data_IF_373561983804
#
_entry.id   IF_373561983804
#
_cell.length_a   1.000
_cell.length_b   1.000
_cell.length_c   1.000
_cell.angle_alpha   90.00
_cell.angle_beta   90.00
_cell.angle_gamma   90.00
#
_symmetry.space_group_name_H-M   'P 1'
#
loop_
_entity.id
_entity.type
_entity.pdbx_description
1 polymer ?
#
# COMPACT_ATOMS: atom_id res chain seq x y z
N UNK A 1 27.98 -28.20 -12.25
CA UNK A 1 27.79 -28.51 -10.68
C UNK A 1 26.39 -29.16 -10.45
N UNK A 2 26.21 -30.14 -9.54
CA UNK A 2 25.43 -30.59 -9.73
C UNK A 2 24.18 -30.31 -8.28
N UNK A 3 22.52 -30.93 -7.79
CA UNK A 3 21.75 -30.91 -7.66
C UNK A 3 21.18 -32.00 -6.88
N UNK A 4 21.82 -32.31 -5.64
CA UNK A 4 20.83 -33.89 -4.86
C UNK A 4 20.62 -34.13 -3.61
N UNK A 5 19.50 -34.23 -3.29
CA UNK A 5 19.23 -34.41 -1.57
C UNK A 5 19.54 -33.13 -1.24
N UNK A 6 19.19 -31.57 -1.49
CA UNK A 6 19.42 -30.64 -1.03
C UNK A 6 20.93 -29.71 -1.23
N UNK A 7 21.69 -30.27 -1.74
CA UNK A 7 23.00 -30.03 -1.75
C UNK A 7 22.96 -29.24 -2.74
N UNK A 8 24.17 -28.48 -3.38
CA UNK A 8 25.14 -28.39 -4.22
C UNK A 8 26.37 -28.78 -3.80
N UNK A 9 26.58 -29.53 -5.58
CA UNK A 9 28.28 -30.13 -5.09
C UNK A 9 28.74 -29.85 -6.67
N UNK A 10 29.97 -30.21 -6.48
CA UNK A 10 31.02 -30.51 -7.78
C UNK A 10 31.52 -31.93 -8.20
N UNK A 11 32.25 -32.87 -8.87
CA UNK A 11 32.88 -33.39 -9.05
C UNK A 11 34.30 -32.99 -9.08
N UNK A 12 35.30 -33.18 -8.17
CA UNK A 12 36.73 -32.64 -7.79
C UNK A 12 37.69 -33.81 -9.49
N UNK A 13 38.37 -33.14 -9.80
CA UNK A 13 39.59 -34.07 -10.86
C UNK A 13 39.54 -35.32 -10.49
N UNK A 14 39.10 -36.71 -9.29
CA UNK A 14 39.04 -37.10 -9.42
C UNK A 14 37.79 -38.25 -8.73
N UNK A 15 36.55 -37.64 -9.13
CA UNK A 15 35.38 -37.94 -8.87
C UNK A 15 34.79 -37.98 -7.68
N UNK A 16 35.52 -37.30 -6.12
CA UNK A 16 35.27 -36.95 -5.15
C UNK A 16 33.79 -35.92 -5.50
N UNK A 17 32.89 -35.68 -4.54
CA UNK A 17 31.86 -34.67 -4.57
C UNK A 17 32.19 -33.60 -3.19
N UNK A 18 32.54 -32.79 -3.93
CA UNK A 18 32.91 -30.94 -3.46
C UNK A 18 31.81 -30.48 -3.05
N UNK A 19 31.17 -30.76 -1.88
CA UNK A 19 30.02 -29.61 -1.15
C UNK A 19 30.14 -28.76 -1.48
N UNK A 20 29.07 -27.74 -2.21
CA UNK A 20 29.19 -26.19 -1.81
C UNK A 20 27.99 -25.85 -0.79
N UNK A 21 27.27 -25.85 -0.29
CA UNK A 21 25.53 -25.55 0.31
C UNK A 21 25.56 -27.25 0.86
N UNK A 22 24.85 -26.60 2.16
CA UNK A 22 23.74 -27.73 2.31
C UNK A 22 22.20 -27.42 2.38
N UNK A 23 22.03 -26.55 0.98
CA UNK A 23 20.88 -26.37 0.73
C UNK A 23 20.48 -26.11 -0.95
N UNK A 24 19.63 -25.99 -1.19
CA UNK A 24 19.54 -25.41 -2.82
C UNK A 24 18.31 -24.16 -2.71
N UNK A 25 18.08 -23.62 -3.97
CA UNK A 25 17.57 -22.59 -4.24
C UNK A 25 16.84 -22.74 -5.21
N UNK A 26 15.57 -22.26 -5.35
CA UNK A 26 14.70 -22.38 -6.44
C UNK A 26 14.41 -20.72 -6.88
N UNK A 27 14.90 -20.43 -7.63
CA UNK A 27 14.12 -19.14 -8.03
C UNK A 27 12.52 -18.56 -8.13
N UNK A 28 12.29 -17.97 -7.47
CA UNK A 28 10.70 -17.81 -7.75
C UNK A 28 10.38 -15.92 -8.74
N UNK A 29 11.19 -14.75 -7.99
CA UNK A 29 11.15 -13.77 -9.09
C UNK A 29 12.24 -13.13 -8.82
N UNK A 30 12.27 -11.87 -9.85
CA UNK A 30 12.78 -10.89 -10.06
C UNK A 30 11.93 -9.84 -9.75
N UNK A 31 12.32 -9.09 -9.00
CA UNK A 31 11.71 -7.82 -8.57
C UNK A 31 12.10 -6.71 -9.15
N UNK A 32 11.23 -6.33 -10.46
CA UNK A 32 11.74 -5.09 -10.59
C UNK A 32 11.73 -4.05 -10.10
N UNK A 33 12.26 -3.32 -9.59
CA UNK A 33 12.41 -1.79 -9.02
C UNK A 33 13.54 -1.26 -9.49
N UNK A 34 13.41 0.00 -9.63
CA UNK A 34 13.93 1.54 -9.72
C UNK A 34 15.63 1.62 -9.24
N UNK A 35 15.35 1.65 -7.84
CA UNK A 35 15.91 1.86 -6.63
C UNK A 35 16.27 1.04 -5.54
N UNK A 36 15.77 -0.29 -5.84
CA UNK A 36 16.71 -1.65 -4.61
C UNK A 36 15.89 -2.80 -5.74
N UNK A 37 16.48 -3.11 -7.26
CA UNK A 37 15.80 -4.65 -7.35
C UNK A 37 16.23 -5.59 -6.70
N UNK A 38 15.43 -6.63 -6.04
CA UNK A 38 15.56 -7.77 -5.76
C UNK A 38 15.09 -9.10 -5.94
N UNK A 39 15.29 -10.34 -5.53
CA UNK A 39 15.47 -11.67 -6.46
C UNK A 39 14.57 -12.40 -5.19
N UNK A 40 13.91 -13.17 -5.12
CA UNK A 40 12.97 -13.97 -4.30
C UNK A 40 13.46 -15.25 -4.35
N UNK A 41 13.88 -15.77 -3.58
CA UNK A 41 13.89 -17.64 -3.72
C UNK A 41 13.60 -18.43 -2.42
N UNK A 42 13.45 -19.64 -3.48
CA UNK A 42 12.54 -20.45 -2.01
C UNK A 42 13.75 -21.85 -1.85
N UNK A 43 14.36 -21.18 -0.73
CA UNK A 43 16.10 -22.43 -0.19
C UNK A 43 15.40 -23.47 0.79
N UNK A 44 15.69 -24.42 0.39
CA UNK A 44 15.52 -25.69 1.01
C UNK A 44 16.74 -26.63 1.47
N UNK A 45 17.04 -26.85 3.45
CA UNK A 45 17.95 -27.24 3.48
C UNK A 45 18.24 -28.99 3.32
N UNK A 46 18.88 -29.75 3.74
CA UNK A 46 19.05 -31.16 4.09
C UNK A 46 18.14 -31.82 5.03
N UNK A 47 17.58 -31.19 5.76
CA UNK A 47 16.57 -31.19 7.09
C UNK A 47 15.16 -30.70 6.40
N UNK A 48 14.82 -30.56 4.90
CA UNK A 48 13.72 -30.24 4.56
C UNK A 48 13.11 -28.54 5.05
N UNK A 49 13.96 -28.10 5.55
CA UNK A 49 13.63 -27.09 6.16
C UNK A 49 13.59 -25.79 5.17
N UNK A 50 12.21 -25.30 4.87
CA UNK A 50 11.98 -24.22 3.77
C UNK A 50 11.82 -23.17 3.91
N UNK A 51 12.71 -21.88 3.84
CA UNK A 51 12.23 -20.62 4.01
C UNK A 51 11.83 -19.43 2.48
N UNK A 52 11.63 -18.80 2.37
CA UNK A 52 11.84 -17.92 1.15
C UNK A 52 12.32 -16.58 1.85
N UNK A 53 13.33 -16.59 0.90
CA UNK A 53 14.46 -14.78 1.05
C UNK A 53 14.39 -14.45 0.17
N UNK A 54 14.49 -13.14 0.39
CA UNK A 54 14.83 -11.72 -0.44
C UNK A 54 16.27 -11.70 -0.45
N UNK A 55 16.69 -11.53 -1.40
CA UNK A 55 18.38 -11.03 -1.88
C UNK A 55 18.50 -9.90 -2.86
N UNK A 56 19.25 -9.22 -2.42
CA UNK A 56 19.71 -7.70 -2.99
C UNK A 56 20.34 -7.64 -4.16
N UNK A 57 20.94 -7.18 -4.94
CA UNK A 57 21.56 -7.55 -6.04
C UNK A 57 23.00 -7.48 -5.42
N UNK A 58 23.09 -6.81 -3.94
CA UNK A 58 24.47 -6.37 -3.16
C UNK A 58 24.52 -7.89 -3.08
N UNK A 59 23.49 -8.39 -2.03
CA UNK A 59 23.35 -9.94 -1.75
C UNK A 59 24.49 -10.52 -2.28
N UNK A 60 24.17 -10.63 -3.66
CA UNK A 60 24.50 -11.83 -4.83
C UNK A 60 26.23 -11.74 -5.32
N UNK A 61 26.22 -10.44 -5.22
CA UNK A 61 27.30 -9.56 -5.92
C UNK A 61 28.76 -9.91 -4.89
N UNK A 62 28.76 -10.40 -3.28
CA UNK A 62 29.55 -10.33 -2.28
C UNK A 62 29.51 -11.77 -1.76
N UNK A 63 30.25 -12.99 -2.18
CA UNK A 63 29.99 -14.25 -0.94
C UNK A 63 30.37 -14.03 0.31
N UNK A 64 30.50 -13.04 1.09
CA UNK A 64 30.55 -12.75 2.36
C UNK A 64 28.81 -11.84 3.18
N UNK A 65 28.26 -11.23 1.46
CA UNK A 65 26.86 -10.59 2.02
C UNK A 65 25.94 -12.23 2.10
N UNK A 66 26.00 -12.64 1.32
CA UNK A 66 25.46 -13.73 0.76
C UNK A 66 25.69 -14.58 1.91
N UNK A 67 26.34 -15.15 2.61
CA UNK A 67 26.21 -15.78 3.50
C UNK A 67 25.63 -15.44 4.70
N UNK A 68 25.89 -14.31 5.41
CA UNK A 68 25.42 -13.52 5.90
C UNK A 68 23.93 -13.09 6.18
N UNK A 69 23.02 -13.27 4.76
CA UNK A 69 21.67 -13.50 4.54
C UNK A 69 21.15 -14.83 4.80
N UNK A 70 22.14 -15.69 3.95
CA UNK A 70 21.68 -17.26 4.51
C UNK A 70 21.38 -17.96 5.49
N UNK A 71 22.57 -17.54 5.93
CA UNK A 71 23.14 -18.07 7.14
C UNK A 71 21.99 -17.49 8.52
N UNK A 72 21.95 -16.13 8.16
CA UNK A 72 20.81 -15.45 8.80
C UNK A 72 19.79 -15.85 9.60
N UNK A 73 19.08 -16.71 8.16
CA UNK A 73 17.72 -16.85 8.65
C UNK A 73 17.46 -18.26 8.95
N UNK A 74 19.07 -19.17 9.30
CA UNK A 74 18.53 -20.46 9.55
C UNK A 74 19.87 -21.63 9.36
N UNK A 75 19.90 -22.77 9.72
CA UNK A 75 20.76 -23.60 8.64
C UNK A 75 21.01 -23.73 7.54
N UNK A 76 21.28 -23.01 7.13
CA UNK A 76 21.78 -22.74 5.46
C UNK A 76 23.23 -22.35 5.57
N UNK A 77 24.18 -23.69 5.06
CA UNK A 77 25.60 -22.50 5.10
C UNK A 77 25.92 -23.13 3.73
N UNK A 78 26.77 -21.99 3.39
CA UNK A 78 27.28 -22.11 2.31
C UNK A 78 29.01 -22.12 2.62
N UNK A 79 29.54 -23.31 1.54
CA UNK A 79 30.62 -23.86 2.14
C UNK A 79 31.53 -23.51 0.70
N UNK A 80 31.30 -23.55 -0.69
CA UNK A 80 31.99 -23.20 -1.63
C UNK A 80 32.84 -21.58 -1.66
N UNK A 81 33.77 -21.48 -2.88
CA UNK A 81 34.40 -19.74 -3.50
C UNK A 81 33.42 -19.32 -3.92
N UNK A 82 33.99 -17.97 -4.08
CA UNK A 82 33.05 -16.99 -4.97
C UNK A 82 32.71 -17.19 -6.89
N UNK A 83 33.77 -18.27 -7.41
CA UNK A 83 33.38 -18.56 -8.61
C UNK A 83 32.61 -19.39 -8.67
N UNK A 84 32.01 -20.27 -7.46
CA UNK A 84 30.71 -21.09 -7.26
C UNK A 84 29.67 -20.41 -7.22
N UNK A 85 29.25 -18.96 -6.52
CA UNK A 85 28.74 -18.42 -6.08
C UNK A 85 28.28 -17.94 -7.46
N UNK A 86 29.14 -17.38 -8.52
CA UNK A 86 28.44 -16.94 -9.74
C UNK A 86 28.11 -17.84 -10.78
N UNK A 87 28.74 -19.23 -10.87
CA UNK A 87 28.10 -20.50 -11.63
C UNK A 87 26.42 -20.36 -11.35
N UNK A 88 26.20 -20.09 -10.32
CA UNK A 88 24.85 -20.50 -9.54
C UNK A 88 24.27 -19.12 -9.68
N UNK A 89 24.54 -18.41 -9.30
CA UNK A 89 23.82 -17.02 -10.14
C UNK A 89 23.47 -17.15 -11.38
N UNK A 90 24.60 -17.50 -12.55
CA UNK A 90 24.32 -17.64 -13.95
C UNK A 90 22.82 -18.61 -14.02
N UNK A 91 23.01 -19.71 -13.36
CA UNK A 91 22.05 -20.68 -13.58
C UNK A 91 20.64 -20.16 -13.01
N UNK A 92 20.27 -19.94 -11.98
CA UNK A 92 19.43 -19.31 -10.88
C UNK A 92 18.80 -18.11 -11.71
N UNK A 93 19.63 -17.09 -12.53
CA UNK A 93 19.20 -15.69 -12.92
C UNK A 93 18.04 -16.63 -14.44
N UNK A 94 18.89 -17.41 -15.39
CA UNK A 94 18.02 -18.41 -17.06
C UNK A 94 16.84 -18.37 -16.29
N UNK A 95 16.63 -18.89 -14.92
CA UNK A 95 15.26 -19.31 -14.93
C UNK A 95 14.29 -18.25 -13.86
N UNK A 96 14.55 -17.40 -13.59
CA UNK A 96 13.78 -16.57 -12.86
C UNK A 96 12.97 -15.55 -14.04
N UNK A 97 12.05 -15.75 -13.50
CA UNK A 97 10.53 -14.58 -14.18
C UNK A 97 10.71 -13.37 -13.30
N UNK A 98 9.85 -12.52 -14.12
CA UNK A 98 10.40 -10.94 -13.33
C UNK A 98 8.70 -10.52 -13.47
N UNK A 99 9.26 -10.00 -12.29
CA UNK A 99 7.90 -9.07 -11.65
C UNK A 99 7.49 -7.62 -11.32
N UNK A 100 6.83 -6.67 -11.49
CA UNK A 100 7.02 -4.99 -11.09
C UNK A 100 6.21 -4.81 -9.75
N UNK A 101 7.04 -4.24 -8.77
CA UNK A 101 6.64 -4.11 -7.37
C UNK A 101 5.33 -2.64 -7.32
N UNK A 102 4.33 -3.24 -7.15
CA UNK A 102 3.44 -2.11 -6.94
C UNK A 102 3.46 -1.41 -5.62
N UNK A 103 4.19 -0.21 -5.64
CA UNK A 103 4.14 0.56 -5.03
C UNK A 103 3.38 1.78 -4.02
N UNK A 104 2.56 2.21 -4.96
CA UNK A 104 1.53 2.67 -4.57
C UNK A 104 0.06 1.80 -5.09
N UNK A 105 -0.52 1.61 -3.91
CA UNK A 105 -2.52 1.09 -4.03
C UNK A 105 -3.11 2.09 -5.05
N UNK A 106 -4.14 1.24 -5.23
CA UNK A 106 -5.33 1.90 -6.25
C UNK A 106 -5.14 1.78 -7.78
N UNK A 107 -5.29 2.83 -8.42
CA UNK A 107 -5.09 2.52 -10.29
C UNK A 107 -4.07 2.55 -10.63
N UNK A 108 -3.60 1.55 -11.65
CA UNK A 108 -2.07 1.36 -12.14
C UNK A 108 -2.30 1.72 -13.58
N UNK A 109 -1.38 1.84 -14.40
CA UNK A 109 -0.89 2.56 -15.45
C UNK A 109 -1.46 1.17 -16.22
N UNK A 110 -1.43 0.39 -16.21
CA UNK A 110 -1.78 -0.78 -16.81
C UNK A 110 -3.02 -1.48 -16.54
N UNK A 111 -4.09 -0.90 -16.23
CA UNK A 111 -5.40 -0.59 -16.08
C UNK A 111 -5.97 -1.61 -15.37
N UNK A 112 -5.67 -1.85 -14.31
CA UNK A 112 -6.28 -2.04 -13.07
C UNK A 112 -6.20 -1.66 -11.78
N UNK A 113 -6.65 -2.06 -10.83
CA UNK A 113 -6.88 -1.55 -9.24
C UNK A 113 -6.07 -2.53 -8.48
N UNK A 114 -5.38 -2.00 -7.77
CA UNK A 114 -4.20 -3.08 -6.62
C UNK A 114 -4.63 -2.37 -5.28
N UNK A 115 -5.29 -3.81 -4.93
CA UNK A 115 -5.40 -3.59 -3.64
C UNK A 115 -4.17 -4.15 -2.50
N UNK A 116 -3.86 -4.58 -1.56
CA UNK A 116 -2.99 -4.64 -0.34
C UNK A 116 -2.96 -6.78 -0.49
N UNK A 117 -3.85 -7.20 -0.83
CA UNK A 117 -4.02 -8.43 -0.88
C UNK A 117 -4.28 -9.40 -2.29
N UNK A 118 -4.41 -8.46 -3.69
CA UNK A 118 -4.68 -8.77 -4.98
C UNK A 118 -4.95 -7.63 -5.71
N UNK A 119 -5.70 -7.97 -7.13
CA UNK A 119 -5.81 -6.96 -8.00
C UNK A 119 -7.48 -7.11 -8.53
N UNK A 120 -7.95 -6.13 -8.68
CA UNK A 120 -9.39 -5.93 -9.70
C UNK A 120 -8.65 -5.80 -11.30
N UNK A 121 -8.81 -6.67 -11.90
CA UNK A 121 -8.67 -6.62 -13.67
C UNK A 121 -9.66 -6.77 -14.00
N UNK A 122 -10.16 -6.11 -15.05
CA UNK A 122 -10.97 -6.43 -16.47
C UNK A 122 -12.43 -6.52 -14.98
N UNK A 123 -12.86 -6.40 -14.14
CA UNK A 123 -14.13 -6.60 -13.37
C UNK A 123 -14.00 -7.89 -12.70
N UNK A 124 -12.62 -8.58 -13.09
CA UNK A 124 -12.35 -9.78 -12.14
C UNK A 124 -11.13 -9.67 -10.75
N UNK A 125 -11.29 -10.40 -9.58
CA UNK A 125 -10.68 -10.79 -8.45
C UNK A 125 -9.39 -11.64 -8.60
N UNK A 126 -8.45 -11.20 -8.86
CA UNK A 126 -7.10 -12.00 -8.81
C UNK A 126 -6.05 -11.72 -7.32
N UNK A 127 -6.65 -12.89 -6.80
CA UNK A 127 -5.80 -12.60 -5.57
C UNK A 127 -4.06 -12.98 -5.30
N UNK A 128 -3.53 -11.97 -4.59
CA UNK A 128 -2.06 -12.34 -4.48
C UNK A 128 -1.72 -13.83 -3.78
N UNK A 129 -0.61 -14.38 -4.32
CA UNK A 129 -0.89 -15.96 -4.13
C UNK A 129 0.60 -15.82 -2.79
N UNK A 130 0.79 -16.87 -1.52
CA UNK A 130 1.97 -16.64 -1.05
C UNK A 130 2.97 -16.05 -0.84
N UNK A 131 3.50 -15.76 -2.48
CA UNK A 131 4.70 -15.13 -2.58
C UNK A 131 4.39 -13.79 -2.87
N UNK A 132 3.34 -13.31 -2.87
CA UNK A 132 3.07 -11.79 -2.78
C UNK A 132 2.48 -11.47 -4.80
N UNK A 133 2.63 -12.21 -5.52
CA UNK A 133 2.31 -12.65 -6.66
C UNK A 133 1.19 -12.39 -7.29
N UNK A 134 0.82 -11.70 -8.05
CA UNK A 134 0.03 -11.49 -8.97
C UNK A 134 -0.02 -11.73 -10.48
N UNK A 135 -0.23 -12.64 -11.66
CA UNK A 135 0.01 -12.73 -12.15
C UNK A 135 -1.63 -12.59 -13.48
N UNK A 136 -0.91 -11.31 -14.37
CA UNK A 136 -2.10 -10.93 -15.10
C UNK A 136 -1.49 -11.11 -16.61
N UNK A 137 -3.14 -12.05 -17.28
CA UNK A 137 -2.97 -12.33 -18.48
C UNK A 137 -2.69 -11.41 -19.36
N UNK A 138 -1.63 -11.17 -20.03
CA UNK A 138 -1.44 -10.45 -21.53
C UNK A 138 -0.47 -9.06 -20.74
N UNK A 139 -0.86 -9.00 -19.18
CA UNK A 139 0.07 -7.80 -19.08
C UNK A 139 1.50 -7.73 -18.12
N UNK A 140 1.62 -9.14 -17.22
CA UNK A 140 2.97 -9.37 -16.53
C UNK A 140 2.35 -9.61 -15.28
N UNK A 141 3.53 -9.93 -14.88
CA UNK A 141 3.23 -10.02 -12.82
C UNK A 141 4.18 -9.06 -12.02
N UNK A 142 3.26 -8.98 -11.09
CA UNK A 142 3.09 -7.88 -10.17
C UNK A 142 3.21 -8.47 -8.50
N UNK A 143 4.30 -8.13 -7.97
CA UNK A 143 4.55 -7.79 -6.49
C UNK A 143 3.67 -6.73 -5.09
N UNK A 144 3.29 -7.59 -4.77
CA UNK A 144 2.51 -6.66 -3.52
C UNK A 144 3.16 -7.60 -2.54
N UNK A 145 4.01 -7.02 -1.67
CA UNK A 145 4.90 -6.94 -0.49
C UNK A 145 3.82 -7.00 1.01
N UNK A 146 3.30 -6.58 1.18
CA UNK A 146 2.13 -6.51 1.88
C UNK A 146 1.68 -8.03 2.18
N UNK A 147 1.28 -8.98 1.05
CA UNK A 147 0.86 -10.20 0.93
C UNK A 147 1.45 -11.19 0.68
N UNK A 148 3.18 -10.93 0.95
CA UNK A 148 4.12 -11.77 0.82
C UNK A 148 4.31 -12.50 2.10
N UNK A 149 4.52 -13.70 2.46
CA UNK A 149 4.70 -14.65 3.35
C UNK A 149 5.98 -14.18 4.12
N UNK A 150 7.14 -13.61 3.26
CA UNK A 150 8.44 -13.07 3.71
C UNK A 150 8.07 -11.91 4.91
N UNK A 151 7.17 -11.29 4.97
CA UNK A 151 6.34 -10.22 5.88
C UNK A 151 5.41 -10.58 7.02
N UNK A 152 5.31 -11.55 6.80
CA UNK A 152 3.78 -12.21 7.62
C UNK A 152 4.33 -11.59 9.43
N UNK A 153 5.40 -11.64 9.66
CA UNK A 153 5.66 -11.65 11.36
C UNK A 153 5.89 -9.95 11.30
N UNK A 154 6.22 -9.67 10.49
CA UNK A 154 6.30 -7.57 10.43
C UNK A 154 5.70 -6.86 10.47
N UNK A 155 4.92 -7.11 11.37
CA UNK A 155 3.39 -6.43 12.00
C UNK A 155 4.16 -4.80 11.76
N UNK A 156 4.96 -4.28 12.06
CA UNK A 156 4.99 -2.86 11.41
C UNK A 156 5.37 -2.68 10.16
N UNK A 157 5.82 -3.36 9.14
CA UNK A 157 5.64 -3.24 8.09
C UNK A 157 4.92 -3.46 6.99
N UNK A 158 4.01 -2.50 6.29
CA UNK A 158 2.75 -2.56 5.51
C UNK A 158 1.43 -2.05 6.04
N UNK A 159 1.36 -1.24 7.42
CA UNK A 159 0.19 -1.39 7.73
C UNK A 159 -0.75 -0.56 7.33
N UNK A 160 -1.05 0.17 6.20
CA UNK A 160 -1.67 0.41 5.10
C UNK A 160 -1.91 0.11 4.69
N UNK A 161 -1.10 -1.21 3.72
CA UNK A 161 -1.48 -1.91 2.35
C UNK A 161 -2.54 -3.47 3.34
N UNK A 162 -1.62 -3.48 4.39
CA UNK A 162 -2.90 -4.66 4.97
C UNK A 162 -3.98 -4.40 5.20
N UNK A 163 -4.67 -2.97 5.65
CA UNK A 163 -5.07 -2.62 5.67
C UNK A 163 -6.46 -2.22 4.65
N UNK A 164 -5.50 -1.69 3.33
CA UNK A 164 -6.26 -1.59 2.39
C UNK A 164 -6.25 -2.62 1.56
N UNK A 165 -7.58 -3.37 1.73
CA UNK A 165 -7.79 -4.50 0.92
C UNK A 165 -9.69 -5.16 0.63
N UNK A 166 -9.34 -5.71 -0.27
CA UNK A 166 -10.35 -6.11 -0.94
C UNK A 166 -11.02 -7.50 0.10
N UNK A 167 -12.36 -7.52 0.40
CA UNK A 167 -13.11 -8.50 0.79
C UNK A 167 -14.24 -9.11 0.60
N UNK A 168 -14.56 -10.19 -0.01
CA UNK A 168 -15.47 -11.16 -0.90
C UNK A 168 -16.48 -11.31 0.24
N UNK A 169 -16.93 -10.95 1.22
CA UNK A 169 -17.43 -11.51 2.13
C UNK A 169 -19.34 -10.81 2.19
N UNK A 170 -19.09 -9.72 2.15
CA UNK A 170 -20.19 -8.93 1.70
C UNK A 170 -21.45 -8.83 0.85
N UNK A 171 -22.39 -9.62 1.31
CA UNK A 171 -24.01 -9.56 0.65
C UNK A 171 -24.40 -8.09 0.52
N UNK A 172 -23.98 -7.22 1.08
CA UNK A 172 -24.36 -5.82 1.08
C UNK A 172 -24.13 -4.96 -0.46
N UNK A 173 -25.19 -4.87 -1.51
CA UNK A 173 -25.05 -3.94 -2.46
C UNK A 173 -24.47 -2.42 -1.89
N UNK A 174 -23.94 -2.04 -2.63
CA UNK A 174 -23.22 -0.64 -3.14
C UNK A 174 -24.66 0.59 -2.92
N UNK A 175 -25.86 0.16 -3.14
CA UNK A 175 -26.96 0.56 -2.93
C UNK A 175 -27.71 0.66 -1.82
N UNK A 176 -27.59 -0.19 -1.28
CA UNK A 176 -28.28 -0.88 0.12
C UNK A 176 -27.53 0.24 1.10
N UNK A 177 -25.77 -0.07 0.95
CA UNK A 177 -25.24 0.75 2.01
C UNK A 177 -25.40 2.11 1.64
N UNK A 178 -25.34 2.69 0.58
CA UNK A 178 -25.40 4.11 0.77
C UNK A 178 -26.87 4.25 0.69
N UNK A 179 -28.38 3.48 0.61
CA UNK A 179 -29.70 4.21 1.07
C UNK A 179 -29.12 4.04 2.61
N UNK A 180 -28.52 3.17 3.84
CA UNK A 180 -27.85 3.35 5.21
C UNK A 180 -27.56 4.60 5.45
N UNK A 181 -26.57 4.69 4.38
CA UNK A 181 -25.31 6.42 4.53
C UNK A 181 -26.85 7.44 4.67
N UNK A 182 -26.96 7.60 3.83
CA UNK A 182 -28.37 8.57 3.38
C UNK A 182 -29.15 8.64 4.21
N UNK A 183 -29.73 7.38 4.89
CA UNK A 183 -30.65 7.44 6.38
C UNK A 183 -30.37 7.93 7.59
N UNK A 184 -28.98 7.92 7.53
CA UNK A 184 -28.27 8.41 8.45
C UNK A 184 -27.40 9.89 8.61
N UNK A 185 -26.78 10.27 7.42
CA UNK A 185 -26.57 11.43 7.47
C UNK A 185 -26.89 12.45 6.47
N UNK A 186 -27.88 12.21 5.46
CA UNK A 186 -29.13 12.92 5.07
C UNK A 186 -28.16 13.26 3.38
N UNK A 187 -28.08 14.71 3.07
CA UNK A 187 -27.46 15.00 1.70
C UNK A 187 -26.22 15.15 2.24
N UNK A 188 -25.41 15.09 3.33
CA UNK A 188 -23.97 14.77 3.29
C UNK A 188 -23.41 13.33 2.85
N UNK A 189 -24.13 12.38 3.60
CA UNK A 189 -24.12 11.05 2.39
C UNK A 189 -24.10 10.95 1.19
N UNK A 190 -24.75 12.10 0.52
CA UNK A 190 -24.67 12.15 -0.82
C UNK A 190 -23.70 12.77 -1.55
N UNK A 191 -23.25 14.14 -0.60
CA UNK A 191 -22.10 14.25 -1.44
C UNK A 191 -21.10 13.72 -1.13
N UNK A 192 -20.90 13.25 0.00
CA UNK A 192 -19.93 12.19 0.34
C UNK A 192 -19.80 11.29 -0.66
N UNK A 193 -20.58 10.42 -1.41
CA UNK A 193 -20.80 9.26 -2.04
C UNK A 193 -20.59 10.26 -3.23
N UNK A 194 -20.69 11.02 -3.99
CA UNK A 194 -19.93 11.36 -5.15
C UNK A 194 -18.87 11.83 -5.11
N UNK A 195 -18.30 12.30 -3.98
CA UNK A 195 -17.18 12.43 -3.91
C UNK A 195 -16.25 11.45 -3.93
N UNK A 196 -16.97 10.12 -3.37
CA UNK A 196 -15.90 9.01 -3.61
C UNK A 196 -15.87 8.40 -4.76
N UNK A 197 -16.96 8.64 -5.87
CA UNK A 197 -16.84 8.14 -7.00
C UNK A 197 -16.18 9.33 -7.92
N UNK A 198 -16.04 10.43 -7.48
CA UNK A 198 -15.58 11.41 -8.06
C UNK A 198 -14.08 11.06 -7.89
N UNK A 199 -13.21 10.67 -6.84
CA UNK A 199 -12.10 10.37 -6.72
C UNK A 199 -11.82 8.72 -7.10
N UNK A 200 -12.30 7.94 -7.61
CA UNK A 200 -12.11 6.10 -8.26
C UNK A 200 -11.83 7.25 -9.81
N UNK A 201 -11.85 8.21 -10.27
CA UNK A 201 -11.56 8.77 -11.45
C UNK A 201 -10.72 9.97 -11.15
N UNK A 202 -10.06 10.48 -10.34
CA UNK A 202 -9.29 11.42 -10.00
C UNK A 202 -8.09 11.72 -11.20
N UNK A 203 -7.36 10.65 -11.77
CA UNK A 203 -6.65 10.77 -12.74
C UNK A 203 -7.13 11.34 -13.71
N UNK A 204 -8.39 10.96 -14.66
CA UNK A 204 -9.55 11.74 -15.56
C UNK A 204 -9.88 12.78 -15.33
N UNK A 205 -10.38 13.51 -14.02
CA UNK A 205 -11.04 14.73 -13.74
C UNK A 205 -9.63 16.03 -13.99
N UNK A 206 -8.27 15.31 -13.39
CA UNK A 206 -7.30 15.77 -13.51
C UNK A 206 -6.91 16.34 -14.36
N UNK A 207 -7.18 15.53 -14.90
CA UNK A 207 -6.32 16.12 -16.85
C UNK A 207 -7.00 16.83 -17.10
N UNK A 208 -7.90 17.02 -16.37
CA UNK A 208 -8.76 18.19 -17.41
C UNK A 208 -9.04 19.50 -16.26
N UNK A 209 -9.35 19.45 -15.80
CA UNK A 209 -9.40 20.68 -14.33
C UNK A 209 -8.02 21.02 -13.66
N UNK A 210 -7.26 20.18 -13.93
CA UNK A 210 -5.84 20.31 -13.34
C UNK A 210 -5.61 20.78 -11.74
N UNK A 211 -6.46 20.29 -10.99
CA UNK A 211 -6.63 19.99 -9.72
C UNK A 211 -8.04 19.29 -9.06
N UNK A 212 -7.90 19.13 -7.80
CA UNK A 212 -8.49 18.18 -6.99
C UNK A 212 -9.65 18.45 -5.66
N UNK A 213 -10.33 19.11 -5.49
CA UNK A 213 -11.04 19.36 -3.72
C UNK A 213 -10.45 18.88 -2.87
N UNK A 214 -10.76 18.94 -1.90
CA UNK A 214 -10.39 18.58 -0.88
C UNK A 214 -11.95 17.91 -0.19
N UNK A 215 -12.13 17.26 0.31
CA UNK A 215 -13.79 16.96 0.95
C UNK A 215 -13.72 17.61 2.81
N UNK A 216 -13.70 18.42 3.04
CA UNK A 216 -13.82 18.82 4.22
C UNK A 216 -15.45 18.61 5.14
N UNK A 217 -15.28 17.55 6.34
CA UNK A 217 -15.95 17.35 6.97
C UNK A 217 -15.52 18.36 8.71
N UNK A 218 -16.67 19.37 8.55
CA UNK A 218 -16.78 20.46 9.61
C UNK A 218 -18.46 20.42 10.70
N UNK A 219 -17.49 20.67 12.18
CA UNK A 219 -19.10 20.61 12.67
C UNK A 219 -18.19 20.17 14.11
N UNK A 220 -19.40 20.39 15.21
CA UNK A 220 -18.79 20.32 16.44
C UNK A 220 -18.55 18.74 16.83
N UNK A 221 -17.30 18.07 18.33
CA UNK A 221 -17.27 17.06 18.54
C UNK A 221 -18.73 16.32 18.76
N UNK A 222 -18.47 14.98 18.44
CA UNK A 222 -20.37 14.28 18.37
C UNK A 222 -20.95 14.32 17.18
N UNK A 223 -20.94 14.99 16.14
CA UNK A 223 -21.79 15.43 15.28
C UNK A 223 -21.65 14.35 14.27
N UNK A 224 -21.24 13.16 14.29
CA UNK A 224 -20.77 12.22 13.33
C UNK A 224 -20.02 12.23 12.10
N UNK A 225 -19.09 13.57 11.83
CA UNK A 225 -18.21 14.00 10.55
C UNK A 225 -17.66 12.91 10.78
N UNK A 226 -16.87 12.20 12.01
CA UNK A 226 -15.64 10.85 11.33
C UNK A 226 -16.27 10.06 11.42
N UNK A 227 -17.54 9.30 11.73
CA UNK A 227 -17.90 8.63 11.40
C UNK A 227 -18.51 8.33 10.04
N UNK A 228 -19.07 9.59 8.92
CA UNK A 228 -19.14 9.34 7.68
C UNK A 228 -17.78 9.34 6.99
N UNK A 229 -16.67 10.28 7.31
CA UNK A 229 -15.28 9.56 7.00
C UNK A 229 -14.72 8.18 7.11
N UNK A 230 -14.95 7.33 8.09
CA UNK A 230 -14.81 6.28 8.16
C UNK A 230 -15.83 5.16 7.23
N UNK A 231 -17.17 5.69 7.03
CA UNK A 231 -17.68 4.91 6.29
C UNK A 231 -17.58 4.92 5.00
N UNK A 232 -16.73 6.11 4.72
CA UNK A 232 -16.30 6.33 2.92
C UNK A 232 -15.16 5.52 3.00
N UNK A 233 -14.48 5.53 3.63
CA UNK A 233 -12.44 4.83 3.54
C UNK A 233 -13.43 3.57 3.57
N UNK A 234 -14.50 2.92 4.56
CA UNK A 234 -14.52 1.59 4.36
C UNK A 234 -14.61 0.92 3.11
N UNK A 235 -14.58 1.61 1.83
CA UNK A 235 -14.92 1.29 0.66
C UNK A 235 -13.89 0.63 0.09
N UNK A 236 -12.49 0.92 1.20
CA UNK A 236 -10.75 0.67 0.70
C UNK A 236 -10.20 0.09 1.66
N UNK A 237 -10.54 0.70 2.58
CA UNK A 237 -9.32 0.51 4.28
C UNK A 237 -9.99 -0.18 5.39
N UNK A 238 -9.82 -1.40 5.79
CA UNK A 238 -10.43 -1.90 7.28
C UNK A 238 -9.80 -0.93 8.35
N UNK A 239 -10.78 -0.86 9.31
CA UNK A 239 -10.20 -0.54 10.75
C UNK A 239 -9.50 0.95 10.20
N UNK A 240 -9.97 1.87 9.49
CA UNK A 240 -8.92 3.22 9.18
C UNK A 240 -8.76 4.04 10.50
N UNK A 241 -7.89 4.49 10.72
CA UNK A 241 -7.27 5.37 11.75
C UNK A 241 -6.41 6.77 11.41
N UNK A 242 -7.05 7.48 10.83
CA UNK A 242 -6.64 8.86 10.34
C UNK A 242 -5.74 9.65 10.65
N UNK A 243 -4.12 9.71 10.80
CA UNK A 243 -3.17 10.76 11.31
C UNK A 243 -4.09 11.98 11.53
N UNK A 244 -3.11 13.03 12.83
CA UNK A 244 -4.05 14.10 13.24
C UNK A 244 -2.57 15.18 12.76
N UNK A 245 -3.72 15.28 11.66
CA UNK A 245 -3.23 16.80 11.14
C UNK A 245 -2.40 17.78 11.63
N UNK A 246 -2.40 17.94 12.83
CA UNK A 246 -1.47 19.03 14.01
C UNK A 246 -0.13 18.36 14.46
N UNK A 247 -0.41 16.98 14.92
CA UNK A 247 0.26 16.27 15.80
C UNK A 247 1.21 15.11 14.72
N UNK A 248 1.00 14.82 13.40
CA UNK A 248 1.63 13.85 12.75
C UNK A 248 2.83 14.95 11.73
N UNK A 249 4.52 13.93 11.99
CA UNK A 249 4.94 14.72 11.18
C UNK A 249 4.78 14.38 9.93
N UNK A 250 5.71 16.35 8.95
CA UNK A 250 5.73 16.33 7.55
C UNK A 250 5.69 14.87 6.82
N UNK A 251 6.66 14.07 7.07
CA UNK A 251 6.85 12.85 6.48
C UNK A 251 5.34 12.06 6.56
N UNK A 252 4.88 11.95 7.76
CA UNK A 252 4.13 10.76 7.65
C UNK A 252 2.77 11.17 7.19
N UNK A 253 2.60 12.56 7.41
CA UNK A 253 1.63 13.13 6.08
C UNK A 253 1.73 12.89 4.63
N UNK A 254 2.94 13.44 3.83
CA UNK A 254 3.12 13.53 2.75
C UNK A 254 2.95 11.47 2.22
N UNK A 255 3.56 10.96 3.05
CA UNK A 255 3.72 9.55 2.81
C UNK A 255 1.94 8.59 2.62
N UNK A 256 1.83 9.20 4.09
CA UNK A 256 0.12 8.97 3.79
C UNK A 256 -0.82 9.12 2.54
N UNK A 257 -0.82 10.57 1.76
CA UNK A 257 -1.13 10.80 0.62
C UNK A 257 -0.38 10.35 -0.54
N UNK A 258 0.93 9.79 -0.75
CA UNK A 258 1.40 9.31 -1.73
C UNK A 258 1.02 7.23 -1.87
N UNK A 259 0.39 6.94 -0.81
CA UNK A 259 -0.28 5.15 -0.49
C UNK A 259 -0.87 4.78 -1.42
N UNK A 260 -2.07 5.98 -2.42
CA UNK A 260 -2.74 5.25 -3.34
C UNK A 260 -3.45 6.37 -4.36
N UNK A 261 -3.73 5.91 -5.40
CA UNK A 261 -3.87 6.71 -6.33
C UNK A 261 -6.00 6.38 -7.22
N UNK A 262 -6.65 7.07 -6.99
CA UNK A 262 -7.90 7.56 -6.69
C UNK A 262 -8.91 6.17 -5.96
N UNK A 263 -8.21 6.51 -5.11
CA UNK A 263 -8.73 6.45 -3.67
C UNK A 263 -8.92 7.35 -2.50
N UNK A 264 -9.66 6.76 -1.37
CA UNK A 264 -9.34 7.95 -0.55
C UNK A 264 -8.49 7.57 0.52
N UNK A 265 -8.10 8.89 1.47
CA UNK A 265 -7.17 9.26 2.32
C UNK A 265 -7.52 10.36 3.18
N UNK A 266 -7.90 9.75 4.47
CA UNK A 266 -8.54 10.72 5.42
C UNK A 266 -7.56 11.21 6.78
N UNK A 267 -7.95 12.71 6.96
CA UNK A 267 -6.73 13.20 8.02
C UNK A 267 -7.71 13.71 9.03
N UNK A 268 -7.39 14.07 10.16
CA UNK A 268 -8.47 14.61 11.20
C UNK A 268 -7.42 15.35 11.87
N UNK A 269 -8.71 15.99 12.20
CA UNK A 269 -8.61 17.08 13.35
C UNK A 269 -7.30 18.49 12.84
N UNK A 270 -8.28 19.18 11.90
CA UNK A 270 -8.05 20.13 11.42
C UNK A 270 -8.21 21.18 12.52
N UNK A 271 -7.39 22.31 12.67
CA UNK A 271 -7.82 23.46 13.52
C UNK A 271 -7.23 24.81 12.35
N UNK A 272 -7.48 25.62 13.24
CA UNK A 272 -7.73 27.17 12.45
C UNK A 272 -5.72 27.48 13.35
N UNK A 273 -5.48 27.07 14.32
CA UNK A 273 -4.32 26.99 14.82
C UNK A 273 -2.72 26.49 14.24
N UNK A 274 -3.02 26.16 13.14
CA UNK A 274 -2.28 25.01 12.24
C UNK A 274 -0.99 25.61 12.01
N UNK A 275 -0.41 25.63 12.25
CA UNK A 275 1.18 25.92 11.27
C UNK A 275 0.59 26.18 9.94
N UNK A 276 2.31 27.06 9.49
CA UNK A 276 2.08 28.08 7.97
C UNK A 276 2.43 26.63 7.40
N UNK A 277 3.70 25.85 7.62
CA UNK A 277 3.93 24.35 6.90
C UNK A 277 2.75 23.58 6.46
N UNK A 278 1.77 23.71 7.31
CA UNK A 278 1.04 22.49 6.82
C UNK A 278 -0.33 23.64 5.77
N UNK A 279 -0.50 24.81 6.51
CA UNK A 279 -1.68 25.21 5.54
C UNK A 279 -1.28 25.18 3.99
N UNK A 280 0.13 25.52 3.94
CA UNK A 280 0.61 24.94 2.61
C UNK A 280 0.79 23.78 1.99
N UNK A 281 0.77 22.58 2.93
CA UNK A 281 0.58 21.35 2.55
C UNK A 281 -0.69 20.69 2.44
N UNK A 282 -2.04 21.80 2.83
CA UNK A 282 -3.06 21.62 2.27
C UNK A 282 -3.55 21.64 0.93
N UNK A 283 -2.92 23.41 0.51
CA UNK A 283 -2.70 24.07 -1.02
C UNK A 283 -2.60 22.75 -1.60
N UNK A 284 -1.51 22.25 -1.25
CA UNK A 284 -0.65 21.53 -2.10
C UNK A 284 -1.36 20.09 -2.26
N UNK A 285 -2.10 19.77 -1.58
CA UNK A 285 -3.09 18.66 -1.84
C UNK A 285 -4.16 18.91 -3.10
N UNK A 286 -5.03 19.87 -3.14
CA UNK A 286 -5.39 20.50 -3.84
C UNK A 286 -4.92 20.37 -5.24
N UNK A 287 -3.84 20.79 -5.73
CA UNK A 287 -3.03 20.77 -6.73
C UNK A 287 -1.91 19.61 -7.00
N UNK A 288 -2.61 18.41 -6.24
CA UNK A 288 -1.84 17.25 -6.98
C UNK A 288 -0.37 17.61 -5.83
N UNK A 289 0.16 18.18 -5.35
CA UNK A 289 1.59 18.02 -4.73
C UNK A 289 1.97 18.07 -3.04
N UNK A 290 2.34 16.81 -2.89
CA UNK A 290 2.22 16.56 -1.48
C UNK A 290 3.43 17.49 -0.96
N UNK A 291 4.69 16.99 -1.11
CA UNK A 291 6.11 17.17 -0.69
C UNK A 291 7.26 17.21 -1.69
N UNK A 292 7.68 18.35 -1.68
CA UNK A 292 9.09 18.65 -2.65
C UNK A 292 10.37 18.21 -1.71
N UNK A 293 11.06 16.84 -2.08
CA UNK A 293 12.14 17.03 -1.38
C UNK A 293 13.57 16.60 -2.49
N UNK A 294 14.54 17.17 -2.04
CA UNK A 294 15.90 17.27 -2.82
C UNK A 294 16.58 15.70 -2.38
N UNK A 295 16.41 15.02 -3.00
CA UNK A 295 17.64 13.92 -2.28
C UNK A 295 18.63 14.17 -2.12
N UNK A 296 19.32 13.63 -1.47
CA UNK A 296 20.94 14.03 -0.77
C UNK A 296 21.26 13.42 -1.95
N UNK A 297 21.47 11.92 -2.64
CA UNK A 297 21.95 11.39 -3.40
C UNK A 297 22.44 11.89 -4.39
N UNK A 298 23.90 11.43 -4.69
CA UNK A 298 24.82 12.11 -6.12
C UNK A 298 23.74 12.77 -7.12
N UNK A 299 22.87 12.13 -7.66
CA UNK A 299 22.16 12.70 -8.63
C UNK A 299 20.86 13.35 -8.54
N UNK A 300 21.25 14.19 -7.78
CA UNK A 300 20.45 15.29 -7.19
C UNK A 300 19.04 15.24 -8.06
N UNK A 301 18.04 14.37 -8.21
CA UNK A 301 16.85 14.19 -8.70
C UNK A 301 16.04 14.59 -7.66
N UNK A 302 15.12 16.18 -7.68
CA UNK A 302 13.66 16.07 -7.21
C UNK A 302 13.01 15.28 -7.03
N UNK A 303 12.38 14.81 -6.31
CA UNK A 303 11.63 14.10 -5.46
C UNK A 303 10.45 14.62 -4.89
N UNK A 304 9.34 14.57 -5.99
CA UNK A 304 8.06 15.04 -5.45
C UNK A 304 7.24 14.29 -5.27
N UNK A 305 6.04 14.15 -3.99
CA UNK A 305 5.79 12.98 -3.59
C UNK A 305 4.15 13.86 -4.64
N UNK A 306 3.51 12.66 -5.52
CA UNK A 306 2.28 13.30 -6.13
C UNK A 306 1.22 13.22 -5.05
N UNK A 307 0.23 13.69 -5.32
CA UNK A 307 -0.93 13.17 -4.50
C UNK A 307 -2.55 12.89 -5.52
N UNK A 308 -2.26 11.23 -5.80
CA UNK A 308 -3.37 10.78 -6.45
C UNK A 308 -4.33 10.23 -5.96
N UNK A 309 -4.41 10.25 -4.51
CA UNK A 309 -5.83 10.05 -3.57
C UNK A 309 -6.88 11.34 -3.73
N UNK A 310 -8.14 11.26 -3.10
CA UNK A 310 -9.07 11.75 -2.84
C UNK A 310 -8.84 12.09 -1.50
N UNK A 311 -9.11 13.37 -0.99
CA UNK A 311 -8.42 13.66 0.57
C UNK A 311 -9.73 14.00 1.06
N UNK A 312 -10.49 13.75 2.50
CA UNK A 312 -11.07 13.81 3.26
C UNK A 312 -10.08 14.64 4.24
N UNK A 313 -10.48 15.90 4.85
CA UNK A 313 -9.98 16.46 6.27
C UNK A 313 -11.51 16.87 7.03
N UNK A 314 -10.99 16.22 8.01
CA UNK A 314 -12.27 16.68 9.15
C UNK A 314 -11.45 17.42 10.15
N UNK A 315 -12.49 18.08 11.00
CA UNK A 315 -12.01 18.66 12.10
C UNK A 315 -13.37 19.49 12.70
N UNK A 316 -13.36 20.72 13.52
CA UNK A 316 -14.27 21.36 14.74
C UNK A 316 -14.30 22.44 14.08
N UNK A 317 -13.03 23.01 13.30
CA UNK A 317 -13.30 24.56 13.04
C UNK A 317 -13.22 24.74 11.78
N UNK A 318 -14.12 25.27 10.96
CA UNK A 318 -13.70 26.20 9.63
C UNK A 318 -12.72 26.26 9.22
N UNK A 319 -11.93 26.17 8.12
CA UNK A 319 -11.18 27.14 7.88
C UNK A 319 -11.48 28.28 6.94
N UNK A 320 -11.50 29.09 7.76
CA UNK A 320 -11.49 30.86 7.84
C UNK A 320 -10.42 31.36 7.81
N UNK A 321 -9.43 31.17 8.63
CA UNK A 321 -8.01 31.90 7.91
C UNK A 321 -7.52 32.54 7.09
N UNK A 322 -7.48 31.38 6.34
CA UNK A 322 -6.69 31.26 4.95
C UNK A 322 -7.94 31.43 3.57
N UNK A 323 -7.98 31.88 3.15
CA UNK A 323 -9.33 31.99 1.95
C UNK A 323 -8.51 31.39 0.94
N UNK A 324 -7.38 31.31 0.78
CA UNK A 324 -7.00 30.54 -0.60
C UNK A 324 -7.07 28.74 0.13
N UNK A 325 -6.89 27.94 0.98
CA UNK A 325 -7.39 26.89 1.83
C UNK A 325 -9.07 26.43 1.52
N UNK A 326 -9.92 27.62 2.22
CA UNK A 326 -11.43 27.66 2.40
C UNK A 326 -11.70 27.28 0.26
N UNK A 327 -11.22 28.31 -0.40
CA UNK A 327 -11.77 28.03 -1.82
C UNK A 327 -11.08 26.56 -2.64
N UNK A 328 -10.50 25.78 -1.65
CA UNK A 328 -9.92 24.62 -2.28
C UNK A 328 -11.14 23.39 -2.01
N UNK A 329 -12.03 23.57 -0.81
CA UNK A 329 -12.26 22.70 0.02
C UNK A 329 -14.03 22.64 -0.71
N UNK A 330 -14.69 21.10 -0.67
CA UNK A 330 -15.66 21.10 -0.57
C UNK A 330 -16.51 20.94 1.24
N UNK A 331 -17.13 21.88 1.62
CA UNK A 331 -17.95 21.57 3.07
C UNK A 331 -19.22 20.84 2.90
N UNK A 332 -18.92 19.95 4.34
CA UNK A 332 -20.11 19.28 4.58
C UNK A 332 -20.08 19.74 5.99
N UNK A 333 -21.63 20.35 6.28
CA UNK A 333 -21.75 20.83 7.50
C UNK A 333 -22.58 19.76 8.52
N UNK A 334 -21.88 19.38 9.71
CA UNK A 334 -22.52 18.69 10.97
C UNK A 334 -23.05 19.41 12.00
N UNK A 335 -24.33 19.34 12.02
CA UNK A 335 -24.74 19.61 13.59
C UNK A 335 -25.09 18.96 14.39
N UNK A 336 -25.10 19.21 16.22
CA UNK A 336 -25.62 18.33 17.17
C UNK A 336 -27.23 17.97 16.72
N UNK A 337 -27.34 16.98 16.52
CA UNK A 337 -28.72 16.32 16.55
C UNK A 337 -29.46 16.35 18.31
N UNK A 338 -30.57 16.58 17.93
CA UNK A 338 -31.34 15.73 19.00
C UNK A 338 -31.26 14.47 18.99
N UNK A 339 -30.48 14.17 20.42
CA UNK A 339 -30.68 12.50 20.61
C UNK A 339 -32.34 11.64 20.54
N UNK A 340 -32.17 11.24 19.84
CA UNK A 340 -33.50 10.00 19.36
C UNK A 340 -32.97 8.54 19.57
N UNK A 341 -33.80 8.08 20.15
CA UNK A 341 -33.59 5.76 19.98
C UNK A 341 -33.17 5.78 18.72
N UNK A 342 -34.19 6.36 17.57
CA UNK A 342 -34.07 5.81 16.53
C UNK A 342 -32.93 6.38 15.60
N UNK A 343 -32.66 7.72 15.85
CA UNK A 343 -31.05 8.01 15.36
C UNK A 343 -30.15 7.19 15.71
N UNK A 344 -29.80 7.31 16.79
CA UNK A 344 -29.11 6.11 17.71
C UNK A 344 -29.45 4.80 17.11
N UNK A 345 -30.36 3.86 16.42
CA UNK A 345 -30.25 2.43 15.94
C UNK A 345 -29.97 2.68 14.67
N UNK A 346 -30.30 3.34 13.58
CA UNK A 346 -29.60 3.68 12.65
C UNK A 346 -28.16 4.07 12.29
N UNK A 347 -27.89 4.52 13.13
CA UNK A 347 -26.60 4.70 13.66
C UNK A 347 -25.55 3.58 14.09
N UNK A 348 -25.59 2.62 14.70
CA UNK A 348 -25.62 1.45 15.22
C UNK A 348 -25.65 0.37 14.49
N UNK A 349 -26.73 0.13 13.33
CA UNK A 349 -26.84 -0.27 12.15
C UNK A 349 -25.76 -0.27 11.74
N UNK A 350 -25.27 1.32 10.86
CA UNK A 350 -24.27 1.16 9.56
C UNK A 350 -22.76 0.85 10.45
N UNK A 351 -22.42 1.38 11.76
CA UNK A 351 -21.25 0.52 12.03
C UNK A 351 -21.29 -0.50 12.16
N UNK A 352 -22.30 -1.42 12.33
CA UNK A 352 -22.65 -2.92 12.44
C UNK A 352 -22.19 -3.52 10.83
N UNK A 353 -22.74 -2.93 9.52
CA UNK A 353 -22.87 -2.81 8.47
C UNK A 353 -21.35 -2.73 8.23
N UNK A 354 -20.68 -1.68 8.31
CA UNK A 354 -19.30 -1.24 8.29
C UNK A 354 -18.48 -2.12 8.57
N UNK A 355 -18.49 -3.10 9.67
CA UNK A 355 -17.97 -4.01 10.20
C UNK A 355 -17.97 -5.57 9.33
N UNK A 356 -18.81 -5.90 8.51
CA UNK A 356 -18.95 -6.64 7.57
C UNK A 356 -18.06 -6.73 6.39
N UNK A 357 -17.66 -5.76 6.15
CA UNK A 357 -16.51 -5.58 4.72
C UNK A 357 -17.65 -4.59 4.01
#
# INVERSE_FOLDING_TARGET
FCERDNYYYSLSKEGEPMVWSNFVMQPLFHIKDQLSPKRLYKITNINRQTEIVELKQEDLVSLQRFKLKVEGIGNYIWKAKDDHLTKLKGYLYEQTETATEITQLGWQKDDFFAFGNGVLYNGTWMAADEYGIVKLPDVGNYYLPAASSIYRNERKLFQFERKFVHTTMSEITLRQYTDKLVAVFGDNAKVGMCFLFATLFKDVVTAVTKNFPILNLFGPKGSGKSELGHSLMSFFVINNEPPNLSSATDAALADTVAQCANALVHIDEYKNSIELNRREFIKGLYDGVGRTRMNMDRDKKRETTAVDCGVILSGQEMPTIDIAIFSRLLFLTFNTSEFSVEAKRKFDDLKTWRSLG
#
